data_IF_339216296882
#
_entry.id   IF_339216296882
#
_cell.length_a   1.000
_cell.length_b   1.000
_cell.length_c   1.000
_cell.angle_alpha   90.00
_cell.angle_beta   90.00
_cell.angle_gamma   90.00
#
_symmetry.space_group_name_H-M   'P 1'
#
loop_
_entity.id
_entity.type
_entity.pdbx_description
1 polymer ?
#
# COMPACT_ATOMS: atom_id res chain seq x y z
N UNK A 1 8.23 22.28 -10.39
CA UNK A 1 9.15 21.30 -10.92
C UNK A 1 9.86 21.08 -9.59
N UNK A 2 10.01 19.53 -9.25
CA UNK A 2 10.98 19.26 -8.59
C UNK A 2 12.75 19.26 -9.34
N UNK A 3 13.65 19.54 -8.82
CA UNK A 3 15.26 19.21 -8.78
C UNK A 3 15.92 18.64 -8.75
N UNK A 4 15.33 17.25 -8.73
CA UNK A 4 16.03 15.87 -8.08
C UNK A 4 15.50 14.65 -9.10
N UNK A 5 16.17 14.58 -9.97
CA UNK A 5 16.63 13.37 -10.51
C UNK A 5 18.01 13.58 -10.93
N UNK A 6 18.79 12.90 -10.19
CA UNK A 6 20.31 12.84 -10.34
C UNK A 6 21.19 14.05 -9.64
N UNK A 7 20.89 14.17 -8.26
CA UNK A 7 21.60 15.44 -7.86
C UNK A 7 22.44 14.53 -6.64
N UNK A 8 23.68 14.71 -6.77
CA UNK A 8 25.02 14.49 -6.57
C UNK A 8 25.18 12.75 -5.65
N UNK A 9 26.60 12.50 -6.61
CA UNK A 9 27.16 11.06 -5.99
C UNK A 9 27.77 11.44 -4.60
N UNK A 10 27.05 11.22 -3.60
CA UNK A 10 27.12 11.05 -2.49
C UNK A 10 28.23 9.38 -2.23
N UNK A 11 29.42 9.32 -1.78
CA UNK A 11 29.84 7.79 -1.44
C UNK A 11 29.48 7.27 -0.72
N UNK A 12 28.31 7.76 0.24
CA UNK A 12 27.29 6.96 0.71
C UNK A 12 26.39 7.75 1.49
N UNK A 13 24.74 6.70 1.67
CA UNK A 13 24.33 7.34 2.19
C UNK A 13 23.85 7.11 3.78
N UNK A 14 22.87 7.85 4.70
CA UNK A 14 22.69 7.07 5.92
C UNK A 14 21.63 6.46 6.11
N UNK A 15 20.88 6.36 5.32
CA UNK A 15 19.75 5.08 4.80
C UNK A 15 19.66 4.79 3.56
N UNK A 16 19.28 3.42 3.37
CA UNK A 16 18.24 3.26 1.79
C UNK A 16 17.14 2.49 2.33
N UNK A 17 16.01 2.91 1.64
CA UNK A 17 14.80 2.30 1.65
C UNK A 17 14.11 1.86 0.11
N UNK A 18 13.80 0.75 -0.02
CA UNK A 18 13.48 0.07 -1.10
C UNK A 18 12.15 -0.31 -1.02
N UNK A 19 11.54 0.64 -2.03
CA UNK A 19 10.12 0.67 -2.28
C UNK A 19 9.73 1.43 -1.80
N UNK A 20 8.10 2.26 -3.08
CA UNK A 20 7.85 3.76 -2.36
C UNK A 20 6.41 3.32 -2.05
N UNK A 21 6.01 2.52 -1.77
CA UNK A 21 4.74 1.89 -1.03
C UNK A 21 4.61 2.46 0.07
N UNK A 22 3.39 1.86 0.79
CA UNK A 22 2.77 2.28 2.23
C UNK A 22 4.25 2.82 3.37
N UNK A 23 5.22 1.11 3.56
CA UNK A 23 5.50 1.17 4.15
C UNK A 23 6.92 1.91 4.17
N UNK A 24 7.32 1.86 2.57
CA UNK A 24 8.72 2.76 1.88
C UNK A 24 8.27 4.11 2.31
N UNK A 25 7.31 4.70 2.03
CA UNK A 25 6.67 6.07 2.42
C UNK A 25 6.98 6.43 3.84
N UNK A 26 6.11 6.12 4.79
CA UNK A 26 6.51 6.00 6.26
C UNK A 26 7.88 6.16 6.30
N UNK A 27 8.98 4.99 6.28
CA UNK A 27 10.28 4.50 6.47
C UNK A 27 10.99 6.43 6.30
N UNK A 28 10.63 7.13 4.32
CA UNK A 28 11.72 7.77 3.80
C UNK A 28 10.87 8.73 4.89
N UNK A 29 9.72 9.45 5.16
CA UNK A 29 9.38 9.97 5.87
C UNK A 29 9.75 10.58 7.11
N UNK A 30 9.89 8.91 7.92
CA UNK A 30 10.35 9.15 9.66
C UNK A 30 12.34 9.36 9.51
N UNK A 31 12.78 8.58 8.54
CA UNK A 31 13.87 8.96 8.78
C UNK A 31 14.60 10.00 8.37
N UNK A 32 13.83 10.98 7.19
CA UNK A 32 14.44 12.19 6.71
C UNK A 32 14.11 13.11 7.81
N UNK A 33 12.82 13.12 8.23
CA UNK A 33 12.31 14.00 8.96
C UNK A 33 13.51 13.61 10.54
N UNK A 34 14.45 13.22 10.54
CA UNK A 34 15.03 12.87 11.62
C UNK A 34 16.45 12.87 11.09
N UNK A 35 16.51 13.55 10.30
CA UNK A 35 17.72 14.71 9.68
C UNK A 35 18.95 13.42 8.73
N UNK A 36 18.06 12.08 8.69
CA UNK A 36 19.59 11.30 7.89
C UNK A 36 18.81 11.68 6.54
N UNK A 37 20.45 11.58 5.64
CA UNK A 37 20.15 11.40 4.36
C UNK A 37 19.99 9.60 3.79
N UNK A 38 18.57 10.20 2.82
CA UNK A 38 18.08 8.81 2.64
C UNK A 38 17.81 8.34 1.32
N UNK A 39 18.48 7.62 0.69
CA UNK A 39 17.78 7.17 -0.82
C UNK A 39 16.83 6.22 -0.47
N UNK A 40 15.67 6.98 -1.76
CA UNK A 40 14.66 6.37 -1.50
C UNK A 40 14.52 5.71 -3.11
N UNK A 41 14.86 3.75 -3.20
CA UNK A 41 14.53 3.30 -4.16
C UNK A 41 13.18 2.19 -5.13
N UNK A 42 13.10 3.30 -6.33
CA UNK A 42 11.66 2.55 -6.51
C UNK A 42 11.94 1.42 -7.71
N UNK A 43 11.26 0.56 -8.25
CA UNK A 43 11.43 -0.32 -9.20
C UNK A 43 10.88 0.62 -10.24
N UNK A 44 9.73 1.08 -9.93
CA UNK A 44 8.72 1.27 -11.42
C UNK A 44 9.24 2.65 -11.87
N UNK A 45 8.43 3.44 -12.76
CA UNK A 45 8.32 4.44 -13.38
C UNK A 45 8.50 5.31 -12.32
N UNK A 46 8.76 6.78 -12.59
CA UNK A 46 7.96 7.90 -12.05
C UNK A 46 6.50 8.18 -12.02
N UNK A 47 5.94 8.94 -10.97
CA UNK A 47 4.64 9.47 -10.77
C UNK A 47 4.62 10.41 -10.20
N UNK A 48 3.83 11.69 -10.58
CA UNK A 48 4.04 12.91 -10.30
C UNK A 48 2.25 13.18 -9.62
N UNK A 49 2.24 13.16 -8.16
CA UNK A 49 1.04 13.91 -7.84
C UNK A 49 0.14 14.39 -8.50
N UNK A 50 -1.22 14.25 -8.94
CA UNK A 50 -2.10 15.60 -9.73
C UNK A 50 -1.70 15.42 -11.29
N UNK A 51 -0.29 15.44 -11.64
CA UNK A 51 0.43 15.97 -12.82
C UNK A 51 -0.36 14.65 -14.04
N UNK A 52 0.06 13.26 -13.46
CA UNK A 52 0.28 11.83 -13.60
C UNK A 52 -1.15 11.11 -14.00
N UNK A 53 -2.16 11.56 -13.22
CA UNK A 53 -3.32 10.77 -12.82
C UNK A 53 -4.16 11.18 -14.38
N UNK A 54 -3.89 10.53 -15.30
CA UNK A 54 -4.48 10.86 -16.37
C UNK A 54 -6.17 10.59 -16.95
N UNK A 55 -6.53 9.70 -16.27
CA UNK A 55 -8.06 8.94 -15.91
C UNK A 55 -8.57 10.01 -14.67
N UNK A 56 -8.12 10.47 -14.12
CA UNK A 56 -8.83 11.20 -12.79
C UNK A 56 -10.03 12.20 -13.28
N UNK A 57 -9.92 12.86 -14.00
CA UNK A 57 -11.04 13.85 -14.44
C UNK A 57 -12.24 13.10 -15.40
N UNK A 58 -11.58 11.86 -16.29
CA UNK A 58 -12.81 10.94 -16.96
C UNK A 58 -13.98 10.81 -16.65
N UNK A 59 -14.98 11.03 -17.01
CA UNK A 59 -15.91 10.16 -17.26
C UNK A 59 -16.42 8.84 -18.07
N UNK A 60 -17.49 7.72 -17.47
CA UNK A 60 -17.36 6.57 -18.16
C UNK A 60 -17.95 7.01 -19.16
N UNK A 61 -18.49 7.43 -20.31
CA UNK A 61 -18.79 8.02 -21.73
C UNK A 61 -17.52 8.82 -22.05
N UNK A 62 -16.34 8.57 -21.68
CA UNK A 62 -15.04 9.28 -22.33
C UNK A 62 -14.07 8.47 -22.86
N UNK A 63 -14.60 7.02 -22.26
CA UNK A 63 -13.95 5.92 -22.32
C UNK A 63 -14.75 4.60 -23.42
N UNK A 64 -14.01 4.29 -24.51
CA UNK A 64 -14.71 3.66 -25.38
C UNK A 64 -15.91 1.93 -24.14
N UNK A 65 -16.34 1.54 -24.68
CA UNK A 65 -17.27 0.65 -24.44
C UNK A 65 -17.63 0.60 -22.49
N UNK A 66 -17.57 1.82 -22.22
CA UNK A 66 -17.55 2.33 -20.89
C UNK A 66 -16.63 1.90 -20.07
N UNK A 67 -15.26 1.96 -20.41
CA UNK A 67 -14.22 1.55 -19.94
C UNK A 67 -13.76 -0.09 -19.94
N UNK A 68 -14.96 -0.85 -20.08
CA UNK A 68 -15.02 -2.13 -20.22
C UNK A 68 -13.35 -3.01 -20.86
N UNK A 69 -12.65 -3.54 -20.47
CA UNK A 69 -11.04 -4.26 -21.18
C UNK A 69 -11.17 -4.74 -22.09
N UNK A 70 -10.36 -4.34 -23.17
CA UNK A 70 -10.43 -5.14 -24.90
C UNK A 70 -9.82 -6.47 -24.18
N UNK A 71 -9.99 -7.21 -25.31
CA UNK A 71 -9.46 -8.37 -25.38
C UNK A 71 -7.64 -8.61 -25.28
N UNK A 72 -7.32 -7.91 -25.81
CA UNK A 72 -6.06 -7.53 -25.95
C UNK A 72 -5.25 -6.93 -24.30
N UNK A 73 -6.25 -5.90 -23.89
CA UNK A 73 -5.99 -5.87 -21.82
C UNK A 73 -5.80 -7.16 -21.40
N UNK A 74 -6.88 -8.27 -21.87
CA UNK A 74 -7.42 -8.98 -20.79
C UNK A 74 -5.55 -10.13 -20.83
N UNK A 75 -5.57 -10.09 -22.38
CA UNK A 75 -4.49 -10.91 -23.03
C UNK A 75 -3.10 -10.65 -22.00
N UNK A 76 -3.43 -9.35 -22.34
CA UNK A 76 -1.42 -9.12 -21.74
C UNK A 76 -1.49 -8.79 -20.17
N UNK A 77 -2.76 -8.43 -19.22
CA UNK A 77 -2.89 -8.66 -18.05
C UNK A 77 -3.62 -9.48 -17.28
N UNK A 78 -3.51 -10.92 -17.74
CA UNK A 78 -4.27 -12.33 -17.67
C UNK A 78 -4.55 -12.56 -16.23
N UNK A 79 -3.45 -12.37 -15.26
CA UNK A 79 -3.59 -12.57 -14.05
C UNK A 79 -4.35 -11.26 -13.39
N UNK A 80 -3.46 -9.77 -13.39
CA UNK A 80 -4.06 -8.89 -12.53
C UNK A 80 -5.90 -9.20 -12.97
N UNK A 81 -6.37 -9.29 -13.74
CA UNK A 81 -8.00 -9.63 -14.44
C UNK A 81 -8.54 -10.26 -13.61
N UNK A 82 -8.11 -11.49 -12.98
CA UNK A 82 -9.01 -12.88 -12.35
C UNK A 82 -9.49 -11.58 -11.03
N UNK A 83 -9.11 -10.37 -10.56
CA UNK A 83 -9.97 -9.50 -9.61
C UNK A 83 -11.01 -8.74 -9.72
N UNK A 84 -11.09 -8.68 -11.29
CA UNK A 84 -12.53 -8.00 -12.03
C UNK A 84 -12.30 -6.64 -11.93
N UNK A 85 -11.52 -5.76 -11.19
CA UNK A 85 -10.88 -4.39 -10.70
C UNK A 85 -10.04 -3.67 -11.52
N UNK A 86 -8.99 -4.18 -12.05
CA UNK A 86 -7.11 -3.86 -12.18
C UNK A 86 -7.45 -3.71 -13.75
N UNK A 87 -8.18 -4.09 -14.56
CA UNK A 87 -7.75 -4.27 -15.88
C UNK A 87 -8.67 -2.90 -17.39
N UNK A 88 -9.70 -2.73 -16.31
CA UNK A 88 -11.11 -1.37 -16.16
C UNK A 88 -9.80 0.09 -17.32
N UNK A 89 -10.04 0.14 -18.25
CA UNK A 89 -9.86 1.36 -18.92
C UNK A 89 -9.39 2.26 -18.28
N UNK A 90 -9.97 2.61 -17.05
CA UNK A 90 -9.48 3.69 -16.48
C UNK A 90 -8.26 3.33 -15.17
N UNK A 91 -8.22 2.37 -15.19
CA UNK A 91 -7.31 1.87 -14.03
C UNK A 91 -5.91 1.12 -14.31
N UNK A 92 -5.85 0.46 -15.75
CA UNK A 92 -5.38 -0.73 -15.73
C UNK A 92 -3.69 0.04 -15.86
N UNK A 93 -3.32 1.27 -16.44
CA UNK A 93 -1.81 1.37 -16.28
C UNK A 93 -1.43 1.39 -15.32
N UNK A 94 -2.01 1.12 -13.60
CA UNK A 94 -1.52 0.83 -12.48
C UNK A 94 -1.27 -0.22 -12.26
N UNK A 95 -1.25 -1.31 -13.13
CA UNK A 95 -0.87 -2.56 -13.19
C UNK A 95 0.04 -3.01 -14.43
N UNK A 96 0.87 -4.21 -13.57
CA UNK A 96 1.78 -4.53 -14.43
C UNK A 96 0.86 -5.15 -16.20
N UNK A 97 1.75 -5.52 -16.69
CA UNK A 97 1.56 -6.28 -17.84
C UNK A 97 2.26 -7.65 -17.52
N UNK A 98 1.39 -8.72 -17.61
CA UNK A 98 1.86 -9.99 -16.93
C UNK A 98 2.75 -10.75 -17.84
N UNK A 99 2.73 -10.51 -19.44
CA UNK A 99 3.70 -10.80 -20.15
C UNK A 99 4.75 -10.42 -20.22
N UNK A 100 5.14 -8.99 -19.66
CA UNK A 100 6.32 -8.76 -19.39
C UNK A 100 6.70 -8.43 -18.19
N UNK A 101 6.04 -9.05 -17.42
CA UNK A 101 6.33 -9.42 -15.54
C UNK A 101 5.82 -10.56 -15.58
N UNK A 102 5.74 -11.99 -15.55
CA UNK A 102 5.31 -12.88 -15.71
C UNK A 102 5.64 -13.96 -13.86
N UNK A 103 4.83 -14.35 -13.47
CA UNK A 103 5.57 -15.42 -11.79
C UNK A 103 4.55 -16.70 -13.07
N UNK A 104 5.73 -17.72 -12.09
CA UNK A 104 4.96 -18.98 -11.62
C UNK A 104 3.84 -19.10 -10.74
N UNK A 105 3.35 -20.18 -10.79
CA UNK A 105 1.89 -20.52 -9.95
C UNK A 105 1.67 -21.84 -9.95
N UNK A 106 1.65 -22.46 -9.09
CA UNK A 106 1.45 -24.14 -8.93
C UNK A 106 0.27 -24.24 -9.08
N UNK A 107 -0.61 -23.09 -7.52
CA UNK A 107 -2.15 -23.01 -7.61
C UNK A 107 -2.63 -22.01 -8.11
N UNK A 108 -3.37 -21.04 -8.15
CA UNK A 108 -3.58 -19.59 -8.18
C UNK A 108 -3.24 -18.63 -7.15
N UNK A 109 -2.56 -18.00 -7.62
CA UNK A 109 -2.00 -16.94 -6.75
C UNK A 109 -2.14 -15.30 -7.25
N UNK A 110 -2.99 -14.73 -6.76
CA UNK A 110 -3.79 -13.67 -7.67
C UNK A 110 -2.50 -12.29 -7.37
N UNK A 111 -1.46 -12.15 -7.61
CA UNK A 111 -0.73 -11.18 -7.07
C UNK A 111 -0.81 -10.09 -7.91
N UNK A 112 -1.71 -9.07 -7.24
CA UNK A 112 -1.96 -7.70 -7.82
C UNK A 112 -0.78 -6.41 -7.52
N UNK A 113 -0.12 -6.12 -8.65
CA UNK A 113 1.27 -5.50 -8.63
C UNK A 113 0.92 -3.87 -9.65
N UNK A 114 1.45 -2.94 -8.92
CA UNK A 114 1.79 -1.48 -9.31
C UNK A 114 3.32 -1.10 -9.19
N UNK A 115 3.83 -1.17 -10.60
CA UNK A 115 5.47 -0.55 -10.64
C UNK A 115 5.59 0.84 -11.38
N UNK A 116 5.31 1.69 -9.90
CA UNK A 116 5.61 3.30 -10.02
C UNK A 116 5.95 3.77 -8.75
N UNK A 117 6.15 5.36 -8.56
CA UNK A 117 6.18 5.57 -7.72
C UNK A 117 5.03 5.62 -6.77
N UNK A 118 5.11 5.38 -5.53
CA UNK A 118 4.01 5.32 -4.82
C UNK A 118 3.42 3.91 -4.60
N UNK A 119 3.68 3.15 -5.28
CA UNK A 119 3.54 1.54 -5.61
C UNK A 119 1.90 1.70 -4.97
N UNK A 120 1.39 0.49 -4.34
CA UNK A 120 -0.03 0.07 -4.35
C UNK A 120 -0.50 1.02 -3.38
N UNK A 121 -0.05 2.20 -2.91
CA UNK A 121 -0.97 3.10 -1.86
C UNK A 121 -1.65 3.82 -3.14
N UNK A 122 -1.93 3.85 -4.62
CA UNK A 122 -3.15 4.63 -4.90
C UNK A 122 -3.84 3.72 -5.23
N UNK A 123 -4.01 2.18 -5.21
CA UNK A 123 -4.83 1.15 -5.77
C UNK A 123 -5.60 0.43 -4.50
N UNK A 124 -5.34 0.30 -3.67
CA UNK A 124 -5.58 0.05 -2.22
C UNK A 124 -6.96 0.23 -1.79
N UNK A 125 -7.96 -0.92 -0.94
CA UNK A 125 -9.54 -0.23 -0.94
C UNK A 125 -9.55 1.20 0.39
N UNK A 126 -8.10 1.60 0.88
CA UNK A 126 -8.26 2.66 1.53
C UNK A 126 -8.98 1.77 3.41
N UNK A 127 -9.61 0.75 3.79
CA UNK A 127 -9.76 0.24 4.76
C UNK A 127 -8.37 0.22 5.71
N UNK A 128 -8.87 0.61 6.72
CA UNK A 128 -7.66 1.01 7.34
C UNK A 128 -8.52 0.62 8.95
N UNK A 129 -8.04 -0.90 9.44
CA UNK A 129 -8.51 -1.87 10.80
C UNK A 129 -7.49 -1.98 12.07
N UNK A 130 -7.77 -1.93 13.23
CA UNK A 130 -6.87 -1.96 13.70
C UNK A 130 -7.06 -3.61 14.35
N UNK A 131 -6.31 -4.61 14.52
CA UNK A 131 -6.30 -5.80 14.83
C UNK A 131 -6.47 -5.79 16.57
N UNK A 132 -7.08 -6.47 17.21
CA UNK A 132 -7.56 -6.45 18.48
C UNK A 132 -6.45 -7.44 19.60
N UNK A 133 -6.68 -7.59 20.89
CA UNK A 133 -6.28 -8.38 21.82
C UNK A 133 -6.52 -9.79 21.30
N UNK A 134 -7.49 -10.11 20.52
CA UNK A 134 -7.98 -11.45 20.00
C UNK A 134 -7.16 -12.12 18.80
N UNK A 135 -6.88 -10.74 18.16
CA UNK A 135 -5.92 -11.17 16.60
C UNK A 135 -4.47 -11.51 17.37
N UNK A 136 -4.11 -10.30 17.99
CA UNK A 136 -2.57 -11.14 18.53
C UNK A 136 -2.74 -11.79 19.41
N UNK A 137 -3.85 -12.10 19.77
CA UNK A 137 -3.71 -13.79 21.01
C UNK A 137 -3.83 -14.76 20.25
N UNK A 138 -4.70 -14.93 19.26
CA UNK A 138 -5.44 -15.93 18.14
C UNK A 138 -4.62 -17.14 17.93
N UNK A 139 -3.14 -17.21 17.45
CA UNK A 139 -2.56 -18.08 17.59
C UNK A 139 -2.06 -19.13 18.28
N UNK A 140 -1.60 -18.26 19.92
CA UNK A 140 -1.60 -18.89 20.56
C UNK A 140 -2.71 -19.45 21.99
N UNK A 141 -3.95 -19.36 21.43
CA UNK A 141 -5.30 -19.70 22.12
C UNK A 141 -5.51 -21.06 21.23
N UNK A 142 -5.64 -20.73 20.07
CA UNK A 142 -5.75 -21.57 19.57
C UNK A 142 -4.53 -22.82 18.99
N UNK A 143 -3.32 -22.74 19.71
CA UNK A 143 -1.86 -23.83 19.25
C UNK A 143 -1.83 -23.65 18.21
N UNK A 144 -2.17 -22.73 17.13
CA UNK A 144 -2.12 -22.71 15.52
C UNK A 144 -0.60 -21.67 15.29
N UNK A 145 0.30 -22.36 14.50
CA UNK A 145 1.38 -21.41 14.35
C UNK A 145 2.15 -20.66 15.43
N UNK A 146 2.50 -19.58 15.49
CA UNK A 146 3.59 -18.85 16.55
C UNK A 146 2.95 -17.42 17.33
N UNK A 147 2.50 -17.40 18.25
CA UNK A 147 2.55 -16.46 18.98
C UNK A 147 3.13 -15.34 18.65
N UNK A 148 2.11 -14.26 19.01
CA UNK A 148 2.86 -12.67 18.11
C UNK A 148 3.73 -11.76 19.37
N UNK A 149 5.17 -11.84 19.37
CA UNK A 149 5.99 -10.90 20.43
C UNK A 149 5.26 -9.71 20.76
N UNK A 150 4.69 -9.37 20.28
CA UNK A 150 3.67 -8.18 21.06
C UNK A 150 2.28 -8.47 21.38
N UNK A 151 1.74 -7.45 21.95
CA UNK A 151 0.30 -7.44 22.13
C UNK A 151 -0.07 -5.89 21.74
N UNK A 152 -1.75 -5.82 21.56
CA UNK A 152 -2.30 -5.12 21.10
C UNK A 152 -1.77 -3.26 22.14
N UNK A 153 -1.97 -3.66 23.39
CA UNK A 153 -1.17 -2.29 23.71
C UNK A 153 0.04 -1.94 23.61
N UNK A 154 0.88 -2.94 22.98
CA UNK A 154 2.52 -2.12 21.97
C UNK A 154 2.52 -1.50 21.14
N UNK A 155 1.23 -1.51 20.20
CA UNK A 155 1.14 -1.62 18.66
C UNK A 155 0.20 -0.50 18.81
N UNK A 156 -0.74 -0.30 19.47
CA UNK A 156 -2.19 1.17 19.97
C UNK A 156 -1.46 2.24 19.64
N UNK A 157 -0.29 3.09 20.31
CA UNK A 157 0.21 4.54 20.38
C UNK A 157 0.90 4.17 19.06
N UNK A 158 1.17 3.37 18.20
CA UNK A 158 1.81 3.33 16.91
C UNK A 158 0.67 3.39 15.58
N UNK A 159 -0.61 2.79 16.19
CA UNK A 159 -2.22 2.98 15.63
C UNK A 159 -2.27 4.01 15.69
N UNK A 160 -2.27 5.23 16.84
CA UNK A 160 -2.69 6.22 17.24
C UNK A 160 -2.01 7.32 16.07
N UNK A 161 -0.56 7.47 16.14
CA UNK A 161 0.25 7.90 15.79
C UNK A 161 0.28 8.02 13.71
N UNK A 162 -0.21 6.97 13.41
CA UNK A 162 -0.57 6.83 12.03
C UNK A 162 -1.79 7.07 11.52
N UNK A 163 -2.90 6.93 12.59
CA UNK A 163 -4.26 7.65 12.03
C UNK A 163 -4.17 9.35 12.29
N UNK A 164 -3.48 9.68 13.21
CA UNK A 164 -3.49 11.19 13.75
C UNK A 164 -2.71 11.64 12.06
N UNK A 165 -2.28 11.12 11.22
CA UNK A 165 -1.90 11.90 10.08
C UNK A 165 -2.29 11.64 8.74
N UNK A 166 -3.08 10.05 8.56
CA UNK A 166 -3.48 9.33 7.51
C UNK A 166 -4.79 9.68 7.61
N UNK A 167 -5.92 10.35 8.50
CA UNK A 167 -7.33 10.80 8.40
C UNK A 167 -8.22 9.61 8.41
N UNK A 168 -9.16 9.28 8.86
CA UNK A 168 -9.89 8.01 9.27
C UNK A 168 -10.77 8.16 8.99
N UNK A 169 -12.08 8.29 8.11
CA UNK A 169 -13.08 8.35 7.97
C UNK A 169 -14.18 7.00 8.95
N UNK A 170 -14.67 7.19 10.17
CA UNK A 170 -15.49 6.15 10.61
C UNK A 170 -16.68 6.42 11.99
N UNK A 171 -16.68 5.47 12.48
CA UNK A 171 -17.29 5.45 13.76
C UNK A 171 -17.21 4.87 14.83
N UNK A 172 -16.90 5.32 16.09
CA UNK A 172 -16.77 4.97 17.51
C UNK A 172 -17.42 3.81 18.04
N UNK A 173 -17.35 2.16 17.98
CA UNK A 173 -18.57 1.50 18.72
C UNK A 173 -18.28 0.77 19.78
N UNK A 174 -16.57 1.16 20.30
CA UNK A 174 -16.27 0.33 21.46
C UNK A 174 -16.13 -0.64 21.31
N UNK A 175 -15.97 -1.68 20.25
CA UNK A 175 -16.23 -2.99 19.77
C UNK A 175 -14.72 -3.35 20.40
N UNK A 176 -14.70 -4.40 21.22
CA UNK A 176 -13.83 -5.32 21.96
C UNK A 176 -12.81 -5.95 20.52
N UNK A 177 -13.54 -6.38 19.55
CA UNK A 177 -12.90 -7.29 18.79
C UNK A 177 -12.26 -6.21 17.31
N UNK A 178 -12.57 -5.05 17.41
CA UNK A 178 -12.23 -4.24 16.39
C UNK A 178 -12.41 -2.59 17.45
N UNK A 179 -11.24 -2.79 17.80
CA UNK A 179 -10.79 -1.55 18.90
C UNK A 179 -11.04 -0.19 18.11
N UNK A 180 -11.54 0.53 18.28
CA UNK A 180 -11.92 2.37 17.45
C UNK A 180 -10.11 2.90 16.79
N UNK A 181 -10.23 3.64 16.22
CA UNK A 181 -9.30 4.63 15.67
C UNK A 181 -9.33 5.71 15.99
N UNK A 182 -8.76 6.94 15.51
CA UNK A 182 -8.76 8.03 15.82
C UNK A 182 -9.91 8.20 14.62
N UNK A 183 -10.84 8.37 14.52
CA UNK A 183 -11.97 9.44 13.65
C UNK A 183 -11.87 10.58 13.53
N UNK A 184 -11.99 10.97 11.90
CA UNK A 184 -13.40 12.25 11.16
C UNK A 184 -14.35 11.76 11.21
N UNK A 185 -15.05 12.90 10.97
CA UNK A 185 -16.64 12.43 10.58
C UNK A 185 -16.59 10.99 9.78
N UNK A 186 -18.30 10.39 9.84
CA UNK A 186 -17.93 8.77 8.45
C UNK A 186 -18.75 9.38 7.62
N UNK A 187 -18.31 8.72 6.66
CA UNK A 187 -19.12 8.64 5.17
C UNK A 187 -20.26 7.82 5.69
N UNK A 188 -21.53 8.23 5.65
CA UNK A 188 -22.18 7.57 6.26
C UNK A 188 -23.40 6.57 5.57
N UNK A 189 -23.81 6.15 5.79
CA UNK A 189 -24.49 4.34 5.32
C UNK A 189 -25.71 4.90 4.47
N UNK A 190 -26.37 4.32 3.91
CA UNK A 190 -26.93 4.85 2.43
C UNK A 190 -28.62 4.71 3.02
N UNK A 191 -29.70 5.08 2.55
CA UNK A 191 -30.94 4.64 2.97
C UNK A 191 -31.36 3.28 2.74
N UNK A 192 -30.89 2.03 2.34
CA UNK A 192 -30.53 0.31 1.88
C UNK A 192 -29.96 -0.35 3.09
N UNK A 193 -28.35 0.67 2.84
CA UNK A 193 -27.47 -0.09 4.54
C UNK A 193 -28.12 0.29 5.80
N UNK A 194 -28.89 1.83 6.13
CA UNK A 194 -29.56 1.39 7.15
C UNK A 194 -30.66 0.88 7.29
N UNK A 195 -31.52 0.29 6.19
CA UNK A 195 -32.65 -0.86 6.96
C UNK A 195 -31.94 -2.14 6.93
N UNK A 196 -30.76 -2.33 5.61
CA UNK A 196 -29.91 -3.61 6.52
C UNK A 196 -29.19 -3.66 7.98
N UNK A 197 -28.89 -2.76 8.41
CA UNK A 197 -28.21 -2.45 9.56
C UNK A 197 -29.22 -3.24 10.80
N UNK A 198 -30.77 -1.90 10.29
CA UNK A 198 -31.75 -2.53 11.56
C UNK A 198 -32.33 -3.52 11.47
N UNK A 199 -32.54 -4.72 10.14
CA UNK A 199 -32.85 -6.02 9.99
C UNK A 199 -31.84 -6.68 10.58
N UNK A 200 -30.43 -6.67 10.79
CA UNK A 200 -29.59 -7.37 11.27
C UNK A 200 -29.86 -7.33 12.76
N UNK A 201 -29.76 -6.01 13.41
CA UNK A 201 -30.18 -5.38 14.39
C UNK A 201 -31.48 -6.54 14.99
N UNK A 202 -32.45 -6.34 14.28
CA UNK A 202 -33.93 -7.19 14.80
C UNK A 202 -33.24 -8.44 14.92
N UNK A 203 -32.88 -9.38 13.67
CA UNK A 203 -32.19 -10.97 13.84
C UNK A 203 -31.28 -11.58 14.23
N UNK A 204 -30.30 -10.86 14.58
CA UNK A 204 -29.14 -10.92 14.99
C UNK A 204 -28.70 -10.37 16.24
N UNK A 205 -28.84 -11.25 17.31
CA UNK A 205 -27.92 -10.27 19.01
C UNK A 205 -26.25 -10.23 18.65
N UNK A 206 -25.67 -8.97 19.27
CA UNK A 206 -24.39 -8.46 18.98
C UNK A 206 -23.58 -8.82 17.41
N UNK A 207 -24.34 -8.17 16.32
CA UNK A 207 -23.87 -8.52 15.01
C UNK A 207 -24.63 -7.06 14.54
N UNK A 208 -22.89 -5.48 15.08
CA UNK A 208 -23.46 -4.58 14.61
C UNK A 208 -23.39 -4.38 12.93
N UNK A 209 -24.18 -3.41 12.52
CA UNK A 209 -23.62 -3.33 11.21
C UNK A 209 -23.14 -1.59 10.99
N UNK A 210 -21.96 -1.39 10.77
CA UNK A 210 -21.38 -0.03 10.81
C UNK A 210 -20.85 0.61 9.29
N UNK A 211 -20.35 1.65 9.20
CA UNK A 211 -19.88 1.99 8.27
C UNK A 211 -18.27 1.85 8.38
N UNK A 212 -17.84 1.80 7.29
CA UNK A 212 -16.07 0.95 6.82
C UNK A 212 -15.20 2.04 7.73
N UNK A 213 -13.82 1.37 7.49
CA UNK A 213 -13.29 2.55 8.62
C UNK A 213 -12.48 2.62 7.40
N UNK A 214 -12.17 3.85 6.85
CA UNK A 214 -11.47 4.26 5.42
C UNK A 214 -10.86 5.47 5.64
N UNK A 215 -9.20 5.57 5.31
CA UNK A 215 -8.72 6.45 4.92
C UNK A 215 -8.44 7.40 4.14
N UNK A 216 -9.58 8.28 4.49
CA UNK A 216 -10.05 9.66 3.55
C UNK A 216 -10.51 10.94 4.56
N UNK A 217 -10.18 12.25 3.99
CA UNK A 217 -9.99 13.39 5.25
C UNK A 217 -11.79 13.67 4.51
N UNK A 218 -12.78 13.42 5.70
CA UNK A 218 -13.96 14.02 5.82
C UNK A 218 -14.54 14.78 7.13
N UNK A 219 -13.19 15.11 7.63
CA UNK A 219 -13.38 16.22 8.25
C UNK A 219 -12.77 17.74 8.07
N UNK A 220 -12.62 18.75 8.64
CA UNK A 220 -11.63 20.19 7.67
C UNK A 220 -10.90 20.36 8.74
N UNK A 221 -10.17 19.53 9.29
CA UNK A 221 -8.87 19.07 9.92
C UNK A 221 -7.85 19.12 8.98
N UNK A 222 -6.62 20.13 8.42
CA UNK A 222 -5.60 20.29 7.91
C UNK A 222 -4.74 18.70 7.48
N UNK A 223 -4.16 18.02 6.74
CA UNK A 223 -3.03 17.31 6.94
C UNK A 223 -2.16 17.54 6.36
N UNK A 224 -0.54 17.18 7.09
CA UNK A 224 0.51 17.45 5.98
C UNK A 224 0.39 16.44 4.68
N UNK A 225 1.03 17.02 3.87
CA UNK A 225 1.26 16.32 2.34
C UNK A 225 1.56 17.55 1.25
N UNK A 226 1.51 17.05 0.28
CA UNK A 226 1.08 17.76 -1.04
C UNK A 226 -0.32 17.94 -1.32
N UNK A 227 -0.78 19.12 -0.86
CA UNK A 227 -2.01 19.66 -1.28
C UNK A 227 -2.95 18.10 -0.89
N UNK A 228 -3.22 18.03 0.06
CA UNK A 228 -4.38 17.15 0.97
C UNK A 228 -5.53 18.12 1.21
N UNK A 229 -6.79 17.78 0.86
CA UNK A 229 -8.02 18.44 1.34
C UNK A 229 -8.95 17.30 1.64
N UNK A 230 -10.44 17.56 1.81
CA UNK A 230 -11.17 17.09 2.46
C UNK A 230 -11.73 16.75 1.12
N UNK A 231 -12.56 15.14 1.03
CA UNK A 231 -12.68 14.05 0.17
C UNK A 231 -14.00 14.62 -0.80
N UNK A 232 -14.08 14.48 -1.83
CA UNK A 232 -14.70 15.24 -3.23
C UNK A 232 -15.99 14.02 -3.06
N UNK A 233 -15.74 12.75 -2.50
CA UNK A 233 -17.18 11.97 -2.81
C UNK A 233 -17.03 11.27 -4.36
N UNK A 234 -15.78 11.41 -4.48
CA UNK A 234 -16.04 11.19 -6.35
C UNK A 234 -15.88 9.93 -6.60
N UNK A 235 -15.89 8.74 -6.07
CA UNK A 235 -15.80 7.04 -5.91
C UNK A 235 -14.73 6.73 -7.20
N UNK A 236 -13.39 7.55 -7.33
CA UNK A 236 -12.84 7.55 -8.44
C UNK A 236 -11.00 6.85 -8.00
N UNK A 237 -10.87 6.64 -6.85
CA UNK A 237 -10.22 6.59 -5.90
C UNK A 237 -9.05 5.57 -6.51
N UNK A 238 -9.72 4.68 -7.55
CA UNK A 238 -8.05 3.88 -8.17
C UNK A 238 -7.54 4.76 -9.02
N UNK A 239 -8.78 5.57 -9.79
CA UNK A 239 -7.46 6.61 -11.39
C UNK A 239 -6.64 7.63 -10.58
N UNK A 240 -5.95 7.32 -9.07
CA UNK A 240 -5.31 8.66 -8.58
C UNK A 240 -6.42 10.06 -8.24
N UNK A 241 -5.76 10.15 -7.07
CA UNK A 241 -6.82 11.51 -6.20
C UNK A 241 -6.00 12.57 -6.69
N UNK A 242 -6.59 14.04 -7.28
CA UNK A 242 -5.70 15.15 -7.73
C UNK A 242 -6.36 16.18 -6.29
N UNK A 243 -6.85 15.11 -5.44
CA UNK A 243 -7.52 16.49 -3.76
C UNK A 243 -6.26 16.00 -3.03
N UNK A 244 -5.59 14.98 -2.98
CA UNK A 244 -4.94 14.24 -2.15
C UNK A 244 -5.72 13.44 -0.79
N UNK A 245 -7.17 13.06 -0.86
CA UNK A 245 -7.60 13.11 0.06
C UNK A 245 -8.00 11.53 0.79
N UNK A 246 -7.69 10.67 -0.11
CA UNK A 246 -7.04 9.64 0.82
C UNK A 246 -5.87 9.62 0.46
N UNK A 247 -5.31 8.62 2.08
CA UNK A 247 -4.11 8.21 1.99
C UNK A 247 -3.53 7.69 0.52
N UNK A 248 -1.98 8.43 0.33
CA UNK A 248 -1.48 7.61 -0.42
C UNK A 248 -0.08 8.17 0.01
N UNK A 249 1.30 7.30 -0.40
CA UNK A 249 2.67 7.72 0.03
C UNK A 249 3.00 9.17 -0.73
N UNK A 250 2.28 9.00 -2.24
CA UNK A 250 2.08 10.00 -3.47
C UNK A 250 1.67 11.41 -2.92
N UNK A 251 0.53 11.44 -2.01
CA UNK A 251 0.16 12.75 -1.42
C UNK A 251 0.71 13.26 -0.43
N UNK A 252 1.01 12.18 0.58
CA UNK A 252 1.12 12.22 2.27
C UNK A 252 3.00 12.34 2.79
N UNK A 253 3.22 10.65 2.69
CA UNK A 253 4.42 10.48 3.13
C UNK A 253 5.26 11.00 2.46
N UNK A 254 5.77 10.44 1.12
CA UNK A 254 7.16 11.13 0.39
C UNK A 254 6.82 12.60 -0.07
N UNK A 255 6.01 13.07 0.07
CA UNK A 255 6.22 14.52 -0.14
C UNK A 255 6.21 15.56 1.10
N UNK A 256 6.13 14.93 2.43
CA UNK A 256 7.03 14.94 3.69
C UNK A 256 8.33 14.65 3.60
N UNK A 257 8.79 13.63 3.48
CA UNK A 257 10.13 13.54 3.52
C UNK A 257 10.92 14.60 2.64
N UNK A 258 10.05 14.68 1.56
CA UNK A 258 10.91 15.35 0.02
C UNK A 258 11.25 17.11 0.80
N UNK A 259 10.06 17.27 1.76
CA UNK A 259 9.79 18.52 2.06
C UNK A 259 10.91 19.02 3.53
N UNK A 260 12.09 17.94 3.85
CA UNK A 260 13.25 17.89 4.72
C UNK A 260 14.28 18.57 4.08
N UNK A 261 14.39 18.09 2.62
CA UNK A 261 15.59 18.62 1.81
C UNK A 261 16.74 17.09 1.93
N UNK A 262 16.49 15.84 2.79
CA UNK A 262 17.12 14.88 3.08
C UNK A 262 16.77 13.67 1.90
N UNK A 263 15.76 13.61 1.85
CA UNK A 263 15.23 12.13 0.63
C UNK A 263 16.15 12.26 -0.87
N UNK A 264 16.75 11.60 -1.13
CA UNK A 264 17.19 11.27 -2.73
C UNK A 264 16.12 10.09 -3.38
N UNK A 265 15.35 10.60 -4.14
CA UNK A 265 14.09 9.76 -4.56
C UNK A 265 15.13 9.33 -6.03
N UNK A 266 14.76 7.57 -6.41
CA UNK A 266 15.49 6.98 -7.72
C UNK A 266 14.85 6.79 -8.05
N UNK A 267 13.48 6.56 -9.15
CA UNK A 267 12.95 5.82 -10.26
C UNK A 267 13.39 4.60 -10.48
N UNK A 268 13.05 3.82 -11.47
CA UNK A 268 13.43 2.88 -12.39
C UNK A 268 14.58 2.23 -12.04
N UNK A 269 14.62 2.22 -10.53
CA UNK A 269 15.66 1.17 -9.61
C UNK A 269 15.40 -0.48 -8.73
N UNK A 270 15.61 -1.31 -9.85
CA UNK A 270 15.38 -2.83 -9.09
C UNK A 270 16.22 -3.22 -8.37
N UNK A 271 16.13 -3.49 -6.92
CA UNK A 271 16.87 -3.49 -6.28
C UNK A 271 17.41 -5.20 -5.72
N UNK A 272 18.49 -5.98 -6.44
CA UNK A 272 18.05 -7.46 -6.47
C UNK A 272 19.02 -8.29 -5.31
N UNK A 273 19.98 -7.52 -4.49
CA UNK A 273 19.85 -8.04 -3.42
C UNK A 273 21.05 -6.91 -2.63
N UNK A 274 21.19 -7.45 -1.15
CA UNK A 274 21.45 -6.53 -0.17
C UNK A 274 23.59 -6.80 -0.17
N UNK A 275 24.01 -6.29 0.07
CA UNK A 275 25.41 -6.36 -0.31
C UNK A 275 25.76 -6.42 1.02
N UNK A 276 26.38 -7.64 1.84
CA UNK A 276 26.79 -8.11 2.90
C UNK A 276 28.47 -8.13 3.01
N UNK A 277 28.83 -7.64 4.40
CA UNK A 277 30.66 -7.34 4.16
C UNK A 277 30.64 -8.25 5.29
N UNK A 278 31.67 -9.45 5.32
CA UNK A 278 32.41 -10.47 6.44
C UNK A 278 32.93 -9.96 7.41
N UNK A 279 34.11 -8.98 7.29
CA UNK A 279 34.61 -8.21 8.24
C UNK A 279 33.78 -7.84 9.33
N UNK A 280 32.93 -6.76 8.51
CA UNK A 280 31.97 -5.97 9.84
C UNK A 280 31.04 -6.30 10.41
N UNK A 281 30.94 -7.91 9.25
CA UNK A 281 29.48 -8.74 9.86
C UNK A 281 28.41 -7.73 9.68
N UNK A 282 27.95 -7.04 8.44
CA UNK A 282 27.12 -5.65 8.60
C UNK A 282 26.37 -6.27 6.98
N UNK A 283 25.20 -5.34 6.61
CA UNK A 283 24.80 -4.87 5.54
C UNK A 283 25.54 -3.47 5.24
N UNK A 284 26.01 -3.69 3.92
CA UNK A 284 26.66 -2.47 3.70
C UNK A 284 26.23 -1.51 2.53
N UNK A 285 24.97 -2.25 2.14
CA UNK A 285 24.99 -1.49 0.26
C UNK A 285 23.77 -2.13 -0.34
N UNK A 286 23.12 -2.28 -1.50
CA UNK A 286 22.17 -2.27 -2.36
C UNK A 286 23.10 -2.83 -3.56
N UNK A 287 22.38 -3.93 -4.17
CA UNK A 287 22.98 -3.71 -5.60
C UNK A 287 21.37 -3.46 -6.56
N UNK A 288 21.69 -2.53 -7.65
CA UNK A 288 20.51 -2.21 -8.10
C UNK A 288 20.98 -2.01 -9.90
N UNK A 289 19.66 -2.78 -10.37
CA UNK A 289 19.62 -2.55 -11.97
C UNK A 289 18.77 -1.64 -12.48
N UNK A 290 19.13 -0.64 -12.99
CA UNK A 290 18.32 0.31 -13.66
C UNK A 290 17.09 -0.24 -14.62
N UNK A 291 16.27 -0.32 -14.58
CA UNK A 291 14.90 -0.96 -15.23
C UNK A 291 15.27 -0.27 -16.88
N UNK A 292 15.55 1.12 -17.14
CA UNK A 292 15.53 1.43 -18.27
C UNK A 292 17.21 1.43 -19.29
N UNK A 293 18.53 1.69 -18.60
CA UNK A 293 19.26 1.34 -19.24
C UNK A 293 20.26 -0.01 -19.29
N UNK A 294 19.84 -0.67 -17.97
CA UNK A 294 20.08 -1.39 -17.63
C UNK A 294 21.21 -1.81 -17.08
N UNK A 295 21.90 -1.00 -16.42
CA UNK A 295 22.90 -0.47 -15.82
C UNK A 295 22.96 -1.32 -14.16
N UNK A 296 24.00 -1.54 -13.94
CA UNK A 296 24.59 -1.72 -12.33
C UNK A 296 25.17 -0.87 -11.77
N UNK A 297 24.20 -0.53 -10.51
CA UNK A 297 24.72 0.26 -9.40
C UNK A 297 25.41 -0.25 -8.18
N UNK A 298 25.99 -0.19 -7.36
CA UNK A 298 25.87 -0.26 -5.61
C UNK A 298 25.84 1.00 -5.28
N UNK A 299 24.74 0.96 -4.02
CA UNK A 299 24.38 1.91 -2.95
C UNK A 299 24.29 1.26 -1.81
N UNK A 300 25.98 2.27 -1.28
CA UNK A 300 26.22 2.45 0.05
C UNK A 300 25.25 2.81 1.51
N UNK A 301 24.91 2.48 2.61
CA UNK A 301 24.06 3.25 3.43
C UNK A 301 24.69 1.97 4.65
N UNK A 302 24.39 3.13 5.85
CA UNK A 302 24.38 2.21 7.29
C UNK A 302 22.99 1.38 8.06
N UNK A 303 22.05 1.64 7.01
CA UNK A 303 20.94 1.33 7.41
C UNK A 303 19.89 1.02 6.38
N UNK A 304 19.21 -0.37 5.98
CA UNK A 304 18.44 -0.69 4.93
C UNK A 304 17.04 -1.20 5.16
N UNK A 305 16.26 -0.32 4.97
CA UNK A 305 14.72 -0.89 5.11
C UNK A 305 14.10 -1.27 3.56
N UNK A 306 13.97 -2.94 3.55
CA UNK A 306 13.48 -3.42 2.70
C UNK A 306 12.00 -3.21 2.51
N UNK A 307 11.20 -2.32 2.10
CA UNK A 307 9.72 -1.98 2.04
C UNK A 307 9.02 -2.33 0.48
N UNK A 308 9.55 -3.27 -0.25
CA UNK A 308 9.71 -3.68 -1.47
C UNK A 308 8.33 -4.40 -1.76
N UNK A 309 7.32 -4.64 -0.75
CA UNK A 309 6.29 -5.35 -0.54
C UNK A 309 6.55 -7.07 -0.45
N UNK A 310 5.42 -7.34 0.35
CA UNK A 310 5.77 -9.63 0.54
C UNK A 310 6.74 -10.34 -0.18
N UNK A 311 6.12 -10.14 -1.26
CA UNK A 311 7.06 -11.54 -2.52
C UNK A 311 8.41 -10.91 -3.00
N UNK A 312 8.44 -8.98 -3.03
CA UNK A 312 10.08 -8.81 -3.67
C UNK A 312 10.86 -8.51 -2.41
N UNK A 313 10.37 -8.42 -1.26
CA UNK A 313 11.45 -8.21 -0.65
C UNK A 313 11.93 -9.54 0.14
N UNK A 314 10.65 -10.37 0.26
CA UNK A 314 11.70 -11.88 0.09
C UNK A 314 12.70 -12.44 -0.65
N UNK A 315 11.94 -12.06 -2.04
CA UNK A 315 12.96 -12.46 -3.22
C UNK A 315 14.15 -11.37 -3.36
N UNK A 316 14.62 -10.33 -2.96
CA UNK A 316 15.76 -9.56 -2.89
C UNK A 316 16.48 -10.47 -2.06
N UNK A 317 15.79 -10.72 -0.44
CA UNK A 317 16.90 -11.26 0.82
C UNK A 317 17.01 -12.72 0.33
N UNK A 318 16.53 -13.54 -0.59
CA UNK A 318 17.06 -15.01 -1.08
C UNK A 318 17.85 -15.01 -2.18
N UNK A 319 18.00 -13.87 -2.96
CA UNK A 319 19.06 -13.25 -4.10
C UNK A 319 20.47 -12.34 -3.31
N UNK A 320 20.40 -12.22 -1.85
CA UNK A 320 21.32 -11.95 -0.88
C UNK A 320 22.16 -12.93 -0.76
N UNK A 321 22.97 -13.61 -1.11
CA UNK A 321 23.80 -15.13 -0.77
C UNK A 321 25.34 -14.77 -0.79
N UNK A 322 25.96 -14.70 0.32
CA UNK A 322 27.38 -14.82 0.85
C UNK A 322 27.49 -15.76 1.34
N UNK A 323 28.82 -16.20 1.68
CA UNK A 323 29.69 -17.35 2.52
C UNK A 323 28.56 -17.65 4.03
N UNK A 324 28.14 -16.18 4.43
CA UNK A 324 28.05 -16.53 5.67
C UNK A 324 26.38 -16.85 5.27
N UNK A 325 25.57 -16.41 4.14
CA UNK A 325 24.13 -16.65 3.50
C UNK A 325 24.02 -17.18 2.60
N UNK A 326 24.32 -18.57 2.28
CA UNK A 326 24.38 -19.43 1.01
C UNK A 326 23.09 -19.25 0.98
N UNK A 327 21.92 -19.72 1.85
CA UNK A 327 20.68 -20.13 1.53
C UNK A 327 19.71 -18.22 1.30
N UNK A 328 20.72 -17.24 1.28
CA UNK A 328 19.93 -16.05 1.20
C UNK A 328 19.77 -15.27 2.73
N UNK A 329 20.41 -14.37 2.73
CA UNK A 329 20.23 -13.05 4.26
C UNK A 329 19.52 -13.58 4.77
N UNK A 330 19.28 -13.36 6.27
CA UNK A 330 18.40 -14.11 6.94
C UNK A 330 17.49 -14.86 6.89
N UNK A 331 18.10 -16.02 5.98
CA UNK A 331 17.81 -17.28 6.18
C UNK A 331 18.05 -18.24 7.23
N UNK A 332 18.42 -18.02 8.54
CA UNK A 332 19.03 -19.17 8.98
C UNK A 332 17.52 -19.79 9.39
N UNK A 333 16.89 -19.92 9.70
CA UNK A 333 15.47 -20.35 10.74
C UNK A 333 14.24 -21.27 9.05
N UNK A 334 15.03 -20.99 7.66
CA UNK A 334 14.49 -21.81 7.08
C UNK A 334 12.46 -20.78 6.44
N UNK A 335 12.81 -19.81 7.36
CA UNK A 335 11.61 -19.29 7.76
C UNK A 335 11.24 -18.03 5.97
N UNK A 336 12.53 -17.34 5.32
CA UNK A 336 12.17 -16.78 4.46
C UNK A 336 11.60 -16.90 2.80
N UNK A 337 10.49 -16.32 2.94
CA UNK A 337 9.23 -16.56 1.78
C UNK A 337 8.69 -17.63 2.01
N UNK A 338 8.64 -18.15 3.63
CA UNK A 338 7.31 -19.48 3.55
C UNK A 338 6.42 -18.42 4.26
N UNK A 339 5.10 -18.61 4.99
CA UNK A 339 4.07 -18.08 5.58
C UNK A 339 3.27 -16.81 4.75
N UNK A 340 3.64 -17.52 3.44
CA UNK A 340 2.39 -16.28 2.64
C UNK A 340 0.72 -16.95 3.18
N UNK A 341 0.47 -15.37 3.48
CA UNK A 341 -0.89 -15.45 3.37
C UNK A 341 -1.81 -14.31 3.30
N UNK A 342 -2.94 -15.12 2.73
CA UNK A 342 -3.64 -13.56 1.79
C UNK A 342 -5.22 -13.67 2.52
N UNK A 343 -5.83 -12.71 2.20
CA UNK A 343 -7.00 -12.62 2.36
C UNK A 343 -8.36 -13.36 1.12
N UNK A 344 -9.05 -14.34 1.26
CA UNK A 344 -9.95 -14.09 -0.07
C UNK A 344 -11.08 -13.12 -0.41
N UNK A 345 -11.05 -12.60 -1.81
CA UNK A 345 -11.39 -11.97 -2.11
C UNK A 345 -12.67 -12.21 -2.91
N UNK A 346 -14.06 -11.57 -3.15
CA UNK A 346 -15.03 -11.73 -3.63
C UNK A 346 -15.79 -13.24 -3.16
N UNK A 347 -15.69 -13.29 -1.29
CA UNK A 347 -16.82 -14.17 -0.71
C UNK A 347 -17.29 -13.26 -0.49
N UNK A 348 -18.93 -13.41 -0.16
CA UNK A 348 -20.16 -12.79 0.28
C UNK A 348 -21.28 -13.13 -0.74
N UNK A 349 -22.49 -12.32 -0.01
CA UNK A 349 -23.50 -12.77 -0.80
C UNK A 349 -24.45 -11.48 -1.50
N UNK A 350 -24.93 -11.54 -2.44
CA UNK A 350 -25.66 -10.39 -3.00
C UNK A 350 -26.98 -10.25 -2.94
N UNK A 351 -27.98 -9.19 -2.70
CA UNK A 351 -29.33 -9.40 -2.36
C UNK A 351 -30.03 -7.67 -3.22
N UNK A 352 -31.52 -8.17 -3.61
CA UNK A 352 -32.00 -6.90 -4.26
C UNK A 352 -33.05 -6.41 -3.06
N UNK A 353 -33.25 -5.18 -3.31
CA UNK A 353 -34.27 -4.69 -2.27
C UNK A 353 -35.23 -3.55 -2.88
N UNK A 354 -36.21 -3.82 -2.54
CA UNK A 354 -37.34 -3.00 -3.31
C UNK A 354 -37.56 -1.82 -2.58
N UNK A 355 -38.31 -0.63 -3.57
CA UNK A 355 -37.18 0.88 -2.57
C UNK A 355 -36.81 1.36 -2.29
N UNK A 356 -36.99 2.81 -2.23
CA UNK A 356 -36.09 4.09 -2.51
C UNK A 356 -35.52 4.06 -3.25
N UNK A 357 -36.45 4.15 -4.85
CA UNK A 357 -36.28 4.11 -6.80
C UNK A 357 -36.26 6.00 -6.57
N UNK A 358 -36.90 6.57 -5.49
CA UNK A 358 -37.24 7.90 -5.61
C UNK A 358 -36.31 8.36 -5.05
N UNK A 359 -35.14 8.20 -4.18
CA UNK A 359 -34.18 8.43 -3.37
C UNK A 359 -32.90 8.30 -4.38
N UNK A 360 -32.19 9.19 -4.15
CA UNK A 360 -30.82 9.71 -5.09
C UNK A 360 -29.72 10.43 -3.68
N UNK A 361 -28.68 9.75 -3.80
CA UNK A 361 -27.94 10.07 -2.91
C UNK A 361 -26.81 10.92 -3.82
N UNK A 362 -27.39 12.30 -3.10
CA UNK A 362 -26.27 13.52 -3.75
C UNK A 362 -24.84 13.73 -3.10
#
# INVERSE_FOLDING_TARGET
>A
MSKFYYNQEQESYDAIVVGTGISGGWAAKELCEKGLKTLVLERGRMVKHIEDYETANMDDWDFPNSGEPTQEDIAQQQKQNRTGYTTNAASKMWFVNDLKHPYNEIQRFDWMRGYHVGGRSLQWGRQSYRWSDIDFSANKNDGIAVDWPVRYKDIAPWYEKVEKYIGISGEALNLAHLPDSIFSPPMELNCVEEVFKDKVSEGFDGRPVTVGRVAHITGDKQYEGNGRQKCQYRNRCIRGCPFGAYFSSLSSTLPAAEATGNMTLRPDSIVTEVIYDADTKKATGVKVIDRVTKETYEFKSKVIFLCASAIPTASILMQSKSDRFPNGMGNDSDQLGRNIMDHHLGVGASGKYDGFEDKFYK
#
